data_IF_266701984359
#
_entry.id   IF_266701984359
#
_cell.length_a   1.000
_cell.length_b   1.000
_cell.length_c   1.000
_cell.angle_alpha   90.00
_cell.angle_beta   90.00
_cell.angle_gamma   90.00
#
_symmetry.space_group_name_H-M   'P 1'
#
loop_
_entity.id
_entity.type
_entity.pdbx_description
1 polymer ?
#
# COMPACT_ATOMS: atom_id res chain seq x y z
N UNK A 1 -27.72 -27.07 -20.59
CA UNK A 1 -27.34 -25.88 -20.11
C UNK A 1 -26.50 -25.40 -19.29
N UNK A 2 -25.37 -24.87 -19.99
CA UNK A 2 -24.62 -24.60 -19.41
C UNK A 2 -24.51 -23.68 -17.94
N UNK A 3 -24.77 -24.08 -16.81
CA UNK A 3 -24.50 -23.43 -15.06
C UNK A 3 -23.26 -22.46 -15.65
N UNK A 4 -23.93 -20.97 -16.02
CA UNK A 4 -22.81 -19.97 -15.99
C UNK A 4 -21.83 -20.11 -14.50
N UNK A 5 -21.06 -19.77 -14.74
CA UNK A 5 -20.05 -19.53 -13.26
C UNK A 5 -20.96 -17.66 -12.57
N UNK A 6 -21.31 -18.11 -11.78
CA UNK A 6 -21.71 -17.25 -10.94
C UNK A 6 -20.82 -16.40 -10.70
N UNK A 7 -20.76 -14.68 -11.29
CA UNK A 7 -19.67 -14.07 -10.62
C UNK A 7 -19.69 -13.39 -9.46
N UNK A 8 -18.48 -13.94 -8.84
CA UNK A 8 -19.06 -13.51 -7.02
C UNK A 8 -17.56 -12.54 -6.84
N UNK A 9 -18.07 -11.47 -6.29
CA UNK A 9 -17.30 -10.68 -5.63
C UNK A 9 -18.15 -9.88 -4.30
N UNK A 10 -17.06 -9.85 -3.47
CA UNK A 10 -17.25 -9.40 -1.97
C UNK A 10 -16.22 -8.31 -1.51
N UNK A 11 -16.47 -7.60 -0.66
CA UNK A 11 -16.07 -6.07 -0.52
C UNK A 11 -16.40 -5.86 0.88
N UNK A 12 -15.74 -5.81 1.80
CA UNK A 12 -15.07 -5.86 3.35
C UNK A 12 -14.53 -4.21 3.68
N UNK A 13 -14.96 -3.77 4.08
CA UNK A 13 -15.22 -2.10 4.54
C UNK A 13 -15.47 -2.26 5.98
N UNK A 14 -14.94 -1.09 6.59
CA UNK A 14 -14.82 -0.77 7.67
C UNK A 14 -16.20 0.36 7.78
N UNK A 15 -16.95 0.40 8.93
CA UNK A 15 -17.91 1.03 9.15
C UNK A 15 -17.42 2.49 10.12
N UNK A 16 -16.48 1.98 10.62
CA UNK A 16 -16.46 3.43 11.94
C UNK A 16 -14.83 4.32 11.11
N UNK A 17 -13.79 4.49 12.48
CA UNK A 17 -12.30 4.92 12.42
C UNK A 17 -11.60 3.87 12.52
N UNK A 18 -11.84 2.53 11.83
CA UNK A 18 -10.68 1.47 11.83
C UNK A 18 -10.53 0.62 13.06
N UNK A 19 -10.02 -0.12 12.99
CA UNK A 19 -9.91 -1.39 14.02
C UNK A 19 -10.97 -2.20 14.48
N UNK A 20 -12.60 -2.13 13.43
CA UNK A 20 -13.55 -2.97 13.61
C UNK A 20 -13.03 -4.24 13.18
N UNK A 21 -11.86 -5.14 13.49
CA UNK A 21 -11.87 -6.04 13.20
C UNK A 21 -12.12 -6.73 11.47
N UNK A 22 -11.42 -6.02 10.78
CA UNK A 22 -11.85 -6.28 9.30
C UNK A 22 -10.84 -7.76 8.88
N UNK A 23 -10.02 -7.64 9.41
CA UNK A 23 -8.72 -8.88 9.17
C UNK A 23 -9.45 -9.80 8.78
N UNK A 24 -10.33 -10.20 10.45
CA UNK A 24 -10.74 -11.59 10.81
C UNK A 24 -11.99 -11.24 9.66
N UNK A 25 -12.66 -10.84 9.20
CA UNK A 25 -13.79 -10.93 8.13
C UNK A 25 -12.65 -11.55 7.07
N UNK A 26 -11.70 -10.66 6.28
CA UNK A 26 -10.59 -10.88 5.26
C UNK A 26 -10.68 -12.19 5.62
N UNK A 27 -9.81 -12.70 6.52
CA UNK A 27 -9.27 -13.95 6.85
C UNK A 27 -10.67 -15.35 6.38
N UNK A 28 -11.48 -15.18 7.04
CA UNK A 28 -12.81 -15.88 6.90
C UNK A 28 -13.33 -16.31 5.60
N UNK A 29 -13.26 -14.80 4.38
CA UNK A 29 -13.60 -15.28 3.33
C UNK A 29 -12.83 -15.66 2.18
N UNK A 30 -11.28 -15.29 2.21
CA UNK A 30 -10.21 -15.93 1.86
C UNK A 30 -10.12 -17.14 1.31
N UNK A 31 -10.60 -18.41 2.11
CA UNK A 31 -10.60 -19.61 2.04
C UNK A 31 -11.84 -19.63 1.12
N UNK A 32 -12.36 -18.74 0.83
CA UNK A 32 -13.97 -19.42 -0.74
C UNK A 32 -13.79 -18.56 -1.71
N UNK A 33 -12.14 -17.73 -1.96
CA UNK A 33 -11.90 -16.62 -2.91
C UNK A 33 -10.46 -17.11 -3.50
N UNK A 34 -10.69 -16.95 -4.70
CA UNK A 34 -9.51 -17.52 -5.45
C UNK A 34 -7.80 -15.77 -5.51
N UNK A 35 -8.87 -14.31 -5.87
CA UNK A 35 -8.11 -13.55 -5.89
C UNK A 35 -8.58 -12.47 -4.34
N UNK A 36 -7.81 -11.80 -3.81
CA UNK A 36 -7.62 -10.92 -3.05
C UNK A 36 -6.59 -9.74 -3.11
N UNK A 37 -7.94 -8.51 -3.22
CA UNK A 37 -7.57 -7.35 -3.65
C UNK A 37 -7.15 -6.06 -2.75
N UNK A 38 -6.30 -5.45 -2.49
CA UNK A 38 -6.28 -4.43 -1.94
C UNK A 38 -6.42 -3.45 -2.68
N UNK A 39 -7.56 -2.25 -2.30
CA UNK A 39 -8.12 -1.42 -3.40
C UNK A 39 -7.64 -0.02 -3.14
N UNK A 40 -6.87 0.32 -1.80
CA UNK A 40 -6.58 1.21 -1.36
C UNK A 40 -5.91 1.74 -0.08
N UNK A 41 -5.43 3.07 0.46
CA UNK A 41 -4.38 3.17 1.53
C UNK A 41 -3.23 2.97 1.10
N UNK A 42 -2.17 2.67 2.34
CA UNK A 42 -0.40 2.07 1.67
C UNK A 42 -0.44 1.33 3.45
N UNK A 43 1.02 1.98 3.56
CA UNK A 43 1.57 1.33 5.16
C UNK A 43 1.12 1.21 6.23
N UNK A 44 -0.05 2.64 6.10
CA UNK A 44 -0.94 2.70 7.38
C UNK A 44 -1.39 2.35 7.65
N UNK A 45 -2.44 0.68 6.95
CA UNK A 45 -2.83 -0.06 7.67
C UNK A 45 -1.92 -1.61 7.89
N UNK A 46 -2.05 -2.04 9.31
CA UNK A 46 -1.70 -2.67 10.01
C UNK A 46 -2.90 -3.99 9.87
N UNK A 47 -2.45 -5.35 10.04
CA UNK A 47 -3.46 -6.07 10.38
C UNK A 47 -2.61 -7.47 10.79
N UNK A 48 -2.95 -8.11 11.25
CA UNK A 48 -1.98 -9.16 11.78
C UNK A 48 -3.18 -10.40 11.65
N UNK A 49 -2.10 -11.60 11.52
CA UNK A 49 -3.18 -12.77 11.34
C UNK A 49 -1.93 -13.93 12.02
N UNK A 50 -3.00 -15.03 12.66
CA UNK A 50 -2.39 -16.16 13.81
C UNK A 50 -2.34 -17.25 12.50
N UNK A 51 -1.10 -17.76 12.31
CA UNK A 51 -1.22 -19.24 11.50
C UNK A 51 -0.31 -20.03 12.47
N UNK A 52 -0.92 -21.57 12.85
CA UNK A 52 0.07 -21.92 13.94
C UNK A 52 1.06 -21.88 14.69
N UNK A 53 0.27 -20.54 15.58
CA UNK A 53 0.88 -20.00 16.60
C UNK A 53 1.99 -18.49 15.95
N UNK A 54 2.18 -18.66 14.52
CA UNK A 54 2.95 -17.47 14.18
C UNK A 54 2.24 -16.70 14.13
N UNK A 55 2.67 -15.33 14.44
CA UNK A 55 2.38 -14.09 13.97
C UNK A 55 2.55 -13.33 12.65
N UNK A 56 1.95 -12.81 11.91
CA UNK A 56 2.18 -12.46 10.76
C UNK A 56 1.63 -10.78 10.76
N UNK A 57 2.29 -10.05 10.35
CA UNK A 57 2.15 -8.32 10.63
C UNK A 57 1.98 -8.07 9.03
N UNK A 58 0.91 -7.76 8.53
CA UNK A 58 0.99 -7.08 6.83
C UNK A 58 0.76 -5.63 6.79
N UNK A 59 1.34 -4.89 6.20
CA UNK A 59 0.87 -3.54 5.93
C UNK A 59 0.74 -3.28 4.69
N UNK A 60 1.23 -4.20 3.58
CA UNK A 60 1.25 -4.20 2.04
C UNK A 60 0.16 -5.13 1.40
N UNK A 61 1.17 -6.12 1.60
CA UNK A 61 0.86 -7.01 0.95
C UNK A 61 -0.95 -7.79 1.75
N UNK A 62 -1.81 -8.59 0.93
CA UNK A 62 -2.79 -9.00 1.39
C UNK A 62 -2.78 -10.32 2.26
N UNK A 63 -3.27 -10.77 2.97
CA UNK A 63 -2.79 -11.75 4.12
C UNK A 63 -3.37 -13.28 2.95
N UNK A 64 -3.95 -12.84 2.05
CA UNK A 64 -4.64 -13.99 1.40
C UNK A 64 -3.12 -14.85 0.81
N UNK A 65 -2.05 -13.98 1.01
CA UNK A 65 -0.91 -14.86 0.51
C UNK A 65 -0.13 -15.49 1.09
N UNK A 66 -1.25 -16.05 2.59
CA UNK A 66 -0.59 -17.21 3.24
C UNK A 66 -1.36 -18.62 2.89
N UNK A 67 -2.10 -18.33 1.97
CA UNK A 67 -2.94 -19.64 1.44
C UNK A 67 -2.03 -19.71 -0.36
N UNK A 68 -1.78 -20.90 -0.44
CA UNK A 68 -0.66 -20.96 -1.68
C UNK A 68 -1.35 -20.78 -2.64
N UNK A 69 -2.43 -21.47 -2.83
CA UNK A 69 -3.72 -21.39 -4.26
C UNK A 69 -4.24 -19.89 -4.13
N UNK A 70 -3.94 -18.83 -3.83
CA UNK A 70 -4.40 -17.25 -4.07
C UNK A 70 -3.76 -16.78 -3.94
N UNK A 71 -4.51 -15.78 -5.66
CA UNK A 71 -3.36 -15.00 -5.78
C UNK A 71 -4.10 -13.76 -5.18
N UNK A 72 -2.78 -12.53 -4.74
CA UNK A 72 -3.14 -11.30 -4.17
C UNK A 72 -2.08 -9.76 -5.45
N UNK A 73 -3.90 -9.22 -5.29
CA UNK A 73 -3.36 -7.45 -6.12
C UNK A 73 -3.17 -6.60 -4.99
N UNK A 74 -2.55 -5.56 -5.27
CA UNK A 74 -2.29 -4.42 -4.82
C UNK A 74 -2.81 -3.67 -6.22
N UNK A 75 -3.96 -3.35 -5.65
CA UNK A 75 -4.56 -2.35 -6.75
C UNK A 75 -4.06 -0.65 -6.77
N UNK A 76 -4.64 -0.19 -8.16
CA UNK A 76 -4.36 1.51 -8.86
C UNK A 76 -4.59 2.22 -7.37
N UNK A 77 -5.01 1.90 -6.52
CA UNK A 77 -6.10 3.34 -5.69
C UNK A 77 -5.22 2.98 -4.69
N UNK A 78 -4.34 2.08 -4.04
CA UNK A 78 -3.14 1.97 -3.21
C UNK A 78 -2.04 3.03 -3.06
N UNK A 79 -1.42 3.82 -2.29
CA UNK A 79 -0.01 4.20 -2.52
C UNK A 79 0.76 3.48 -2.23
N UNK A 80 2.01 2.97 -2.98
CA UNK A 80 2.45 1.67 -2.27
C UNK A 80 3.72 2.18 -2.42
N UNK A 81 4.20 1.79 -0.73
CA UNK A 81 6.04 2.21 -0.09
C UNK A 81 7.12 1.03 -0.76
N UNK A 82 7.15 0.81 -1.78
CA UNK A 82 8.62 0.24 -2.36
C UNK A 82 9.24 -0.40 -0.84
N UNK A 83 9.82 -0.07 -0.14
CA UNK A 83 10.97 -0.21 0.25
C UNK A 83 9.80 -1.31 1.82
N UNK A 84 8.85 -1.13 2.60
CA UNK A 84 8.16 -1.63 3.45
C UNK A 84 7.90 -2.63 2.88
N UNK A 85 7.40 -2.98 1.21
CA UNK A 85 7.32 -3.95 0.42
C UNK A 85 8.16 -4.91 0.36
N UNK A 86 8.98 -4.69 -0.23
CA UNK A 86 10.26 -5.44 -0.12
C UNK A 86 10.50 -6.16 1.43
N UNK A 87 10.46 -5.71 2.70
CA UNK A 87 11.05 -6.12 3.50
C UNK A 87 10.03 -7.25 4.01
N UNK A 88 8.25 -6.34 3.52
CA UNK A 88 7.32 -7.80 3.94
C UNK A 88 7.67 -8.78 3.19
N UNK A 89 7.72 -8.84 1.75
CA UNK A 89 7.78 -9.85 0.82
C UNK A 89 9.30 -10.63 1.45
N UNK A 90 10.08 -10.54 1.81
CA UNK A 90 11.55 -11.15 2.85
C UNK A 90 11.35 -11.35 3.90
N UNK A 91 10.35 -10.88 4.49
CA UNK A 91 9.90 -11.42 5.90
C UNK A 91 9.05 -12.95 5.71
N UNK A 92 8.32 -12.43 4.70
CA UNK A 92 7.68 -13.53 4.45
C UNK A 92 8.19 -15.36 3.52
N UNK A 93 9.30 -14.56 2.65
CA UNK A 93 10.51 -15.70 1.89
C UNK A 93 10.89 -16.46 3.28
N UNK A 94 11.39 -16.09 4.25
CA UNK A 94 12.04 -16.16 5.33
C UNK A 94 11.56 -17.10 6.09
N UNK A 95 10.09 -16.72 6.20
CA UNK A 95 9.12 -17.94 6.87
C UNK A 95 8.41 -18.67 6.10
N UNK A 96 9.31 -19.36 4.56
CA UNK A 96 9.19 -20.28 3.99
C UNK A 96 7.96 -20.25 3.12
N UNK A 97 7.02 -18.77 3.17
CA UNK A 97 6.04 -18.75 2.19
C UNK A 97 6.72 -18.37 0.66
N UNK A 98 5.67 -18.89 -0.65
CA UNK A 98 6.19 -18.99 -1.77
C UNK A 98 5.62 -17.32 -2.07
N UNK A 99 6.15 -16.33 -2.38
CA UNK A 99 5.09 -15.18 -2.80
C UNK A 99 5.45 -14.83 -3.86
N UNK A 100 6.75 -14.83 -4.98
CA UNK A 100 6.66 -14.78 -5.87
C UNK A 100 5.36 -15.01 -7.19
N UNK A 101 5.11 -14.83 -8.16
CA UNK A 101 4.07 -14.75 -9.14
C UNK A 101 2.43 -14.90 -8.48
N UNK A 102 2.32 -14.48 -7.06
CA UNK A 102 0.88 -14.64 -6.66
C UNK A 102 1.10 -12.94 -6.46
N UNK A 103 1.73 -12.18 -5.92
CA UNK A 103 1.69 -10.85 -6.15
C UNK A 103 1.98 -10.02 -7.28
N UNK A 104 0.28 -9.52 -7.92
CA UNK A 104 0.47 -8.60 -8.88
C UNK A 104 0.03 -7.20 -7.93
N UNK A 105 1.27 -6.46 -8.46
CA UNK A 105 0.99 -4.93 -8.57
C UNK A 105 0.46 -4.31 -10.07
N UNK A 106 -0.23 -2.96 -9.55
CA UNK A 106 -1.00 -2.32 -10.18
C UNK A 106 0.25 -1.29 -10.60
N UNK A 107 0.58 -1.56 -12.13
CA UNK A 107 1.15 -0.29 -12.59
C UNK A 107 0.71 1.33 -12.64
N UNK A 108 -0.40 1.48 -12.38
CA UNK A 108 -0.98 2.63 -11.91
C UNK A 108 -0.79 3.38 -10.63
N UNK A 109 -0.72 2.35 -9.76
CA UNK A 109 -0.54 2.92 -8.27
C UNK A 109 0.20 3.86 -8.15
N UNK A 110 0.23 4.85 -7.27
CA UNK A 110 1.16 5.63 -7.18
C UNK A 110 2.23 5.09 -5.75
N UNK A 111 3.58 5.43 -6.07
CA UNK A 111 4.71 5.32 -4.96
C UNK A 111 5.03 5.89 -3.87
N UNK A 112 5.07 5.87 -2.73
CA UNK A 112 5.62 6.87 -1.73
C UNK A 112 7.35 6.39 -2.10
N UNK A 113 7.56 7.67 -1.53
CA UNK A 113 9.16 7.72 -1.79
C UNK A 113 9.87 8.84 -0.41
N UNK A 114 10.81 8.68 0.07
CA UNK A 114 11.84 9.25 1.14
C UNK A 114 10.69 10.75 1.30
N UNK A 115 10.48 11.49 0.28
CA UNK A 115 10.31 12.59 0.40
C UNK A 115 8.95 13.05 0.52
N UNK A 116 8.26 11.92 0.83
CA UNK A 116 6.49 12.09 1.14
C UNK A 116 6.79 12.18 2.57
N UNK A 117 7.55 11.11 3.18
CA UNK A 117 7.36 10.63 5.04
C UNK A 117 7.99 12.38 5.04
N UNK A 118 9.43 12.66 4.76
CA UNK A 118 9.86 13.99 5.16
C UNK A 118 9.04 15.17 5.20
N UNK A 119 8.17 15.46 4.38
CA UNK A 119 7.00 16.37 4.28
C UNK A 119 5.79 16.05 5.21
N UNK A 120 5.24 14.84 5.70
CA UNK A 120 4.56 14.42 6.34
C UNK A 120 4.88 14.48 7.80
N UNK A 121 6.24 14.46 8.02
CA UNK A 121 6.83 14.76 9.12
C UNK A 121 6.58 16.22 9.49
N UNK A 122 7.20 16.41 8.69
CA UNK A 122 7.65 18.23 9.02
C UNK A 122 6.05 19.20 8.90
N UNK A 123 4.94 18.63 8.03
CA UNK A 123 3.96 19.13 8.43
C UNK A 123 3.25 19.26 9.40
N UNK A 124 3.45 17.69 10.25
CA UNK A 124 2.79 17.37 11.13
C UNK A 124 3.21 18.32 12.68
N UNK A 125 4.97 18.49 12.52
CA UNK A 125 5.41 19.73 13.22
C UNK A 125 5.16 20.72 12.85
N UNK A 126 4.87 21.55 12.07
CA UNK A 126 4.65 22.73 11.78
C UNK A 126 3.56 22.94 12.16
N UNK A 127 2.16 21.51 12.59
CA UNK A 127 0.42 22.38 12.76
C UNK A 127 0.83 22.71 14.23
N UNK A 128 -0.05 23.82 14.60
CA UNK A 128 -1.02 24.02 16.12
C UNK A 128 -1.59 23.25 16.59
N UNK A 129 -2.51 22.15 15.51
CA UNK A 129 -3.21 20.71 16.03
C UNK A 129 -2.82 19.62 15.18
N UNK A 130 -2.04 18.91 15.55
CA UNK A 130 -1.48 17.62 15.01
C UNK A 130 -3.04 16.40 14.46
N UNK A 131 -2.88 16.24 13.13
CA UNK A 131 -3.61 15.18 12.89
C UNK A 131 -3.30 13.50 13.66
N UNK A 132 -2.20 13.40 14.21
CA UNK A 132 -1.73 12.38 14.23
C UNK A 132 -1.64 11.44 12.86
N UNK A 133 -0.81 11.63 11.89
CA UNK A 133 -0.66 11.12 10.89
C UNK A 133 0.26 9.55 11.57
N UNK A 134 0.54 8.65 10.40
CA UNK A 134 1.41 7.58 10.61
C UNK A 134 3.11 8.15 10.64
N UNK A 135 2.81 9.09 9.96
CA UNK A 135 4.34 9.58 9.16
C UNK A 135 4.73 8.49 8.40
N UNK A 136 3.81 8.06 7.24
CA UNK A 136 4.20 7.07 6.17
C UNK A 136 4.07 7.73 4.89
N UNK A 137 3.97 8.88 5.08
CA UNK A 137 4.20 10.19 3.33
C UNK A 137 2.25 9.65 2.76
N UNK A 138 1.52 8.66 3.23
CA UNK A 138 -0.06 8.27 2.86
C UNK A 138 -0.55 9.51 2.24
N UNK A 139 -0.54 10.47 3.23
CA UNK A 139 -1.49 11.93 2.51
C UNK A 139 -0.83 13.06 1.94
N UNK A 140 0.59 12.96 1.64
CA UNK A 140 1.73 14.02 0.73
C UNK A 140 1.45 12.91 -0.67
N UNK A 141 1.87 11.45 -1.04
CA UNK A 141 1.79 10.61 -1.89
C UNK A 141 0.57 10.72 -2.56
N UNK A 142 -0.83 10.92 -1.92
CA UNK A 142 -2.44 11.26 -2.35
C UNK A 142 -2.54 12.60 -3.02
N UNK A 143 -1.57 13.11 -2.03
CA UNK A 143 -1.69 14.90 -2.71
C UNK A 143 -0.57 14.81 -4.14
N UNK A 144 0.76 14.43 -4.01
CA UNK A 144 0.65 14.61 -5.42
C UNK A 144 0.04 13.74 -6.51
N UNK A 145 -0.48 12.73 -5.99
CA UNK A 145 -1.59 11.84 -7.04
C UNK A 145 -2.25 13.13 -7.52
N UNK A 146 -3.08 13.47 -6.49
CA UNK A 146 -4.21 14.79 -7.01
C UNK A 146 -3.94 16.26 -7.34
N UNK A 147 -2.67 16.40 -7.79
CA UNK A 147 -1.76 17.16 -8.53
C UNK A 147 -1.26 16.60 -9.45
N UNK A 148 -1.10 15.71 -10.11
CA UNK A 148 -1.03 15.16 -11.04
C UNK A 148 0.56 14.88 -11.56
N UNK A 149 1.68 14.96 -10.31
CA UNK A 149 3.02 15.19 -10.50
C UNK A 149 3.44 13.65 -10.05
N UNK A 150 2.70 12.86 -9.37
CA UNK A 150 3.02 12.01 -8.58
C UNK A 150 3.89 10.77 -9.38
N UNK A 151 4.59 9.76 -8.86
CA UNK A 151 5.46 8.74 -9.69
C UNK A 151 4.31 7.08 -9.45
N UNK A 152 4.26 6.91 -10.32
CA UNK A 152 3.92 5.39 -9.94
C UNK A 152 4.54 4.26 -10.22
N UNK A 153 4.25 3.08 -10.14
CA UNK A 153 4.78 1.91 -10.01
C UNK A 153 5.40 1.48 -11.73
N UNK A 154 4.24 2.15 -12.59
CA UNK A 154 4.65 1.49 -14.05
C UNK A 154 5.68 2.42 -14.83
N UNK A 155 6.08 3.99 -13.83
CA UNK A 155 7.07 5.05 -14.13
C UNK A 155 8.59 4.27 -14.13
N UNK A 156 8.66 3.31 -12.94
CA UNK A 156 9.86 2.80 -13.24
C UNK A 156 10.64 1.72 -14.69
N UNK A 157 9.65 1.22 -15.06
CA UNK A 157 10.23 0.67 -16.34
C UNK A 157 10.85 1.56 -17.70
N UNK A 158 10.66 3.01 -17.33
CA UNK A 158 11.03 4.29 -18.19
C UNK A 158 12.17 5.19 -17.29
N UNK A 159 13.41 5.00 -16.99
CA UNK A 159 14.05 5.52 -16.21
C UNK A 159 14.28 6.85 -16.96
N UNK A 160 13.85 7.28 -18.06
CA UNK A 160 14.31 8.82 -18.57
C UNK A 160 12.76 9.72 -18.31
N UNK A 161 11.63 9.05 -18.22
CA UNK A 161 10.36 9.77 -17.68
C UNK A 161 10.53 9.48 -16.13
N UNK A 162 10.92 8.51 -15.42
CA UNK A 162 11.39 8.04 -13.74
C UNK A 162 12.51 9.46 -13.60
N UNK A 163 13.49 10.02 -14.18
CA UNK A 163 14.68 10.87 -13.89
C UNK A 163 13.74 12.22 -13.53
N UNK A 164 12.52 12.74 -15.06
CA UNK A 164 12.12 13.77 -15.20
C UNK A 164 11.43 13.73 -14.37
N UNK A 165 10.10 12.99 -13.85
CA UNK A 165 9.62 13.32 -12.77
C UNK A 165 10.32 13.46 -11.18
N UNK A 166 10.85 12.65 -10.98
CA UNK A 166 11.75 12.83 -10.07
C UNK A 166 12.49 14.15 -9.73
N UNK A 167 13.38 14.79 -10.45
CA UNK A 167 13.61 15.77 -10.73
C UNK A 167 12.51 17.18 -10.18
N UNK A 168 11.52 16.81 -11.07
CA UNK A 168 10.44 17.76 -11.04
C UNK A 168 9.67 17.72 -9.59
N UNK A 169 9.62 16.53 -8.96
CA UNK A 169 8.72 16.55 -7.11
C UNK A 169 9.95 16.63 -6.48
N UNK A 170 11.40 16.72 -6.61
CA UNK A 170 12.29 17.59 -5.95
C UNK A 170 12.43 18.98 -6.19
N UNK A 171 11.96 19.27 -7.01
CA UNK A 171 12.49 20.97 -7.40
C UNK A 171 11.09 21.58 -7.07
N UNK A 172 9.68 21.04 -6.20
CA UNK A 172 8.63 21.57 -5.79
C UNK A 172 9.05 21.03 -4.31
N UNK A 173 9.53 19.81 -3.91
CA UNK A 173 9.38 19.79 -2.26
C UNK A 173 10.58 19.86 -1.58
N UNK A 174 11.78 20.62 -2.44
CA UNK A 174 12.85 20.92 -1.38
C UNK A 174 12.77 22.76 -1.09
N UNK A 175 12.26 23.21 -1.91
CA UNK A 175 12.07 24.55 -1.34
C UNK A 175 10.96 24.73 -0.42
N UNK A 176 9.91 23.70 -0.81
CA UNK A 176 9.32 23.47 0.78
C UNK A 176 9.62 23.36 2.02
N UNK A 177 10.31 22.47 2.34
CA UNK A 177 10.95 21.47 3.20
C UNK A 177 11.76 22.49 3.48
N UNK A 178 12.52 23.28 3.02
CA UNK A 178 13.75 24.39 3.50
C UNK A 178 13.27 25.48 4.16
N UNK A 179 12.25 26.22 3.39
CA UNK A 179 11.92 27.48 3.30
C UNK A 179 10.55 27.68 4.18
N UNK A 180 9.56 26.42 4.36
CA UNK A 180 8.42 26.80 4.90
C UNK A 180 8.27 26.20 6.41
N UNK A 181 9.29 24.86 6.15
CA UNK A 181 9.60 23.87 7.32
C UNK A 181 10.06 23.49 8.18
N UNK A 182 11.55 24.38 7.61
CA UNK A 182 12.52 24.40 8.23
C UNK A 182 13.14 26.33 8.91
#
# INVERSE_FOLDING_TARGET
MESGTKMSCKVIIGTQWGDEGKAKMIDYYTRASDIIVRYQGGANAGHTVVVKEKKFIFHLVPSGVLHPDKICVIGNGVVLDPLQLIIELESLEQQGFVVRNRILISDASHLILPYHKAMDEAMEEARSEKIGTTVRGIGQSYSDKCLRIGIRAGDIFDMKLLKKKVSLALNIKNPQLERIYK
#
